data_IF_566085786483
#
_entry.id   IF_566085786483
#
_cell.length_a   1.000
_cell.length_b   1.000
_cell.length_c   1.000
_cell.angle_alpha   90.00
_cell.angle_beta   90.00
_cell.angle_gamma   90.00
#
_symmetry.space_group_name_H-M   'P 1'
#
loop_
_entity.id
_entity.type
_entity.pdbx_description
1 polymer ?
#
# COMPACT_ATOMS: atom_id res chain seq x y z
N UNK A 1 -31.01 9.75 -1.53
CA UNK A 1 -30.48 10.01 -1.15
C UNK A 1 -29.85 10.15 -1.49
N UNK A 2 -29.64 9.53 -1.55
CA UNK A 2 -29.04 9.84 -1.62
C UNK A 2 -28.41 9.75 -1.72
N UNK A 3 -28.13 9.12 -1.70
CA UNK A 3 -27.26 9.48 -2.04
C UNK A 3 -26.66 8.78 -2.38
N UNK A 4 -26.60 8.67 -1.65
CA UNK A 4 -25.81 7.85 -2.06
C UNK A 4 -25.20 8.45 -2.77
N UNK A 5 -25.77 7.76 -2.84
CA UNK A 5 -24.54 7.66 -3.03
C UNK A 5 -24.26 7.51 -3.21
N UNK A 6 -23.47 7.45 -3.32
CA UNK A 6 -23.00 7.13 -3.41
C UNK A 6 -22.10 6.84 -3.62
N UNK A 7 -22.66 7.02 -3.79
CA UNK A 7 -21.89 6.94 -4.26
C UNK A 7 -20.76 5.93 -4.32
N UNK A 8 -21.08 5.50 -4.79
CA UNK A 8 -20.41 4.12 -4.72
C UNK A 8 -20.05 4.49 -5.65
N UNK A 9 -18.69 3.94 -5.56
CA UNK A 9 -18.03 4.08 -6.49
C UNK A 9 -17.91 2.76 -7.57
N UNK A 10 -18.36 3.18 -8.33
CA UNK A 10 -17.92 1.97 -9.00
C UNK A 10 -16.60 1.08 -8.63
N UNK A 11 -16.78 0.01 -8.13
CA UNK A 11 -16.00 -0.64 -8.29
C UNK A 11 -14.76 -0.71 -9.28
N UNK A 12 -14.02 -0.69 -8.64
CA UNK A 12 -12.82 -0.85 -9.86
C UNK A 12 -12.56 0.35 -10.18
N UNK A 13 -13.63 1.20 -10.23
CA UNK A 13 -13.50 1.93 -11.00
C UNK A 13 -12.32 3.00 -10.62
N UNK A 14 -12.82 3.66 -11.03
CA UNK A 14 -11.80 4.92 -10.84
C UNK A 14 -12.28 5.53 -9.62
N UNK A 15 -11.69 5.58 -8.73
CA UNK A 15 -11.91 6.28 -7.54
C UNK A 15 -12.16 5.75 -6.77
N UNK A 16 -12.20 4.64 -6.80
CA UNK A 16 -12.15 3.20 -6.05
C UNK A 16 -10.97 3.53 -4.37
N UNK A 17 -11.38 2.30 -3.93
CA UNK A 17 -10.29 2.50 -2.99
C UNK A 17 -9.73 0.87 -2.65
N UNK A 18 -8.41 0.61 -2.31
CA UNK A 18 -7.78 -0.56 -2.30
C UNK A 18 -7.77 -0.82 -1.02
N UNK A 19 -8.07 -2.69 -0.76
CA UNK A 19 -7.86 -3.11 0.49
C UNK A 19 -6.51 -3.92 0.42
N UNK A 20 -5.46 -2.98 1.18
CA UNK A 20 -4.25 -4.07 1.42
C UNK A 20 -4.05 -4.22 3.21
N UNK A 21 -3.04 -5.24 3.54
CA UNK A 21 -2.78 -5.40 4.84
C UNK A 21 -1.56 -5.30 4.89
N UNK A 22 -0.41 -4.18 5.84
CA UNK A 22 0.34 -4.09 6.20
C UNK A 22 0.65 -4.73 7.60
N UNK A 23 1.76 -5.52 7.31
CA UNK A 23 2.38 -6.57 8.61
C UNK A 23 0.96 -7.03 9.29
N UNK A 24 -0.09 -7.64 8.65
CA UNK A 24 -1.48 -8.18 8.98
C UNK A 24 -2.23 -7.31 9.40
N UNK A 25 -2.28 -5.82 9.54
CA UNK A 25 -3.01 -5.00 9.38
C UNK A 25 -3.61 -4.33 8.70
N UNK A 26 -4.98 -4.49 8.62
CA UNK A 26 -6.00 -4.02 6.97
C UNK A 26 -6.28 -2.47 7.03
N UNK A 27 -5.81 -2.42 5.85
CA UNK A 27 -5.52 -0.33 5.30
C UNK A 27 -6.48 -0.14 4.22
N UNK A 28 -7.05 0.55 4.26
CA UNK A 28 -7.67 1.31 2.33
C UNK A 28 -6.90 2.30 2.25
N UNK A 29 -6.08 2.57 0.79
CA UNK A 29 -5.65 3.16 -0.03
C UNK A 29 -6.38 3.85 -0.63
N UNK A 30 -6.27 4.65 -1.47
CA UNK A 30 -6.92 5.04 -2.92
C UNK A 30 -6.36 4.30 -4.26
N UNK A 31 -7.37 4.21 -4.82
CA UNK A 31 -6.62 3.47 -6.22
C UNK A 31 -5.44 4.40 -6.79
N UNK A 32 -4.65 3.35 -7.21
CA UNK A 32 -3.17 3.84 -8.07
C UNK A 32 -2.43 4.04 -7.17
N UNK A 33 -2.07 3.66 -5.45
CA UNK A 33 -1.54 4.12 -4.75
C UNK A 33 0.00 3.04 -4.98
N UNK A 34 0.70 3.77 -4.70
CA UNK A 34 2.15 2.90 -4.75
C UNK A 34 2.32 2.81 -3.37
N UNK A 35 3.76 1.38 -3.48
CA UNK A 35 4.11 0.58 -2.39
C UNK A 35 5.01 2.03 -1.58
N UNK A 36 5.19 3.02 -2.24
CA UNK A 36 5.88 4.31 -1.40
C UNK A 36 5.03 5.44 -0.95
N UNK A 37 3.48 5.32 -1.30
CA UNK A 37 2.77 6.06 -0.69
C UNK A 37 2.16 5.20 0.00
N UNK A 38 2.20 3.96 0.41
CA UNK A 38 1.68 3.04 1.53
C UNK A 38 2.67 4.19 2.99
N UNK A 39 4.17 3.39 2.56
CA UNK A 39 4.82 4.02 3.23
C UNK A 39 5.10 5.54 4.31
N UNK A 40 5.08 6.36 3.25
CA UNK A 40 5.01 7.75 3.92
C UNK A 40 3.36 7.84 4.30
N UNK A 41 2.44 7.27 4.24
CA UNK A 41 1.02 7.19 4.61
C UNK A 41 1.36 6.59 6.25
N UNK A 42 1.99 5.78 6.33
CA UNK A 42 1.77 4.72 7.78
C UNK A 42 3.35 5.60 8.12
N UNK A 43 4.00 7.12 7.91
CA UNK A 43 5.26 7.11 8.63
C UNK A 43 6.41 6.62 8.75
N UNK A 44 6.80 5.81 8.12
CA UNK A 44 7.86 4.59 7.52
C UNK A 44 8.90 5.10 6.90
N UNK A 45 10.08 4.82 7.39
CA UNK A 45 11.62 5.82 6.83
C UNK A 45 11.29 4.73 5.89
N UNK A 46 11.86 5.17 4.50
CA UNK A 46 11.59 4.56 3.77
C UNK A 46 13.37 3.82 3.39
N UNK A 47 14.16 4.39 4.48
CA UNK A 47 15.88 4.59 3.95
C UNK A 47 16.05 3.15 5.26
N UNK A 48 15.25 3.04 6.15
CA UNK A 48 15.48 1.94 7.19
C UNK A 48 14.72 0.55 6.77
N UNK A 49 13.62 0.46 6.29
CA UNK A 49 12.82 -0.47 5.91
C UNK A 49 13.03 -0.89 4.84
N UNK A 50 12.87 -2.49 4.88
CA UNK A 50 12.59 -3.36 3.65
C UNK A 50 11.23 -3.71 3.57
N UNK A 51 10.52 -3.93 2.20
CA UNK A 51 9.34 -4.01 2.54
C UNK A 51 9.72 -5.39 0.81
N UNK A 52 8.45 -6.25 1.64
CA UNK A 52 7.73 -7.00 0.45
C UNK A 52 6.38 -7.03 -0.02
N UNK A 53 6.29 -7.58 -0.90
CA UNK A 53 4.40 -7.73 -1.27
C UNK A 53 4.20 -9.32 -1.77
N UNK A 54 3.15 -9.59 -1.28
CA UNK A 54 2.58 -10.81 -1.03
C UNK A 54 4.03 -11.87 -1.51
N UNK A 55 5.10 -11.82 -0.66
CA UNK A 55 6.35 -12.46 -0.02
C UNK A 55 6.77 -12.41 -1.13
N UNK A 56 7.02 -11.15 -2.22
CA UNK A 56 8.38 -11.00 -2.82
C UNK A 56 8.86 -9.49 -2.73
N UNK A 57 10.39 -9.16 -2.61
CA UNK A 57 10.84 -8.27 -1.84
C UNK A 57 10.91 -7.05 -3.38
N UNK A 58 10.44 -6.33 -2.63
CA UNK A 58 10.40 -4.64 -3.59
C UNK A 58 11.63 -3.83 -2.71
N UNK A 59 12.84 -3.61 -4.00
CA UNK A 59 13.56 -2.60 -3.63
C UNK A 59 13.13 -1.26 -3.35
N UNK A 60 13.94 -0.60 -2.88
CA UNK A 60 13.53 0.94 -2.43
C UNK A 60 13.35 1.56 -4.01
N UNK A 61 14.22 1.46 -4.67
CA UNK A 61 13.90 2.25 -6.16
C UNK A 61 12.60 1.61 -6.51
N UNK A 62 12.50 0.82 -6.36
CA UNK A 62 10.95 0.03 -7.01
C UNK A 62 9.76 0.63 -6.52
N UNK A 63 10.00 0.70 -4.97
CA UNK A 63 8.56 1.22 -4.82
C UNK A 63 7.78 2.25 -4.95
N UNK A 64 8.17 3.49 -5.80
CA UNK A 64 7.66 4.47 -6.44
C UNK A 64 6.90 4.12 -7.27
N UNK A 65 7.40 3.00 -8.28
CA UNK A 65 6.70 2.04 -9.39
C UNK A 65 5.85 1.45 -9.29
N UNK A 66 5.90 0.67 -7.76
CA UNK A 66 5.20 -0.76 -7.58
C UNK A 66 3.48 -0.55 -7.78
N UNK A 67 2.50 -0.48 -8.37
CA UNK A 67 1.44 -0.18 -7.70
C UNK A 67 0.69 -0.83 -6.97
N UNK A 68 0.02 -0.75 -5.88
CA UNK A 68 -0.15 -1.50 -5.21
C UNK A 68 -1.98 -1.93 -5.64
N UNK A 69 -2.21 -2.99 -5.49
CA UNK A 69 -3.60 -4.33 -6.11
C UNK A 69 -4.73 -4.30 -4.61
N UNK A 70 -5.81 -4.13 -4.72
CA UNK A 70 -6.29 -4.79 -4.02
C UNK A 70 -6.40 -5.93 -3.69
N UNK A 71 -6.35 -6.21 -2.02
CA UNK A 71 -5.86 -7.48 -2.02
C UNK A 71 -3.99 -7.98 -1.37
N UNK A 72 -3.70 -7.04 -1.62
CA UNK A 72 -2.21 -6.50 -1.81
C UNK A 72 -1.73 -7.33 -0.51
N UNK A 73 -1.26 -7.97 0.02
CA UNK A 73 -0.29 -8.07 1.23
C UNK A 73 1.27 -7.49 1.63
N UNK A 74 1.55 -6.41 2.28
CA UNK A 74 2.46 -5.96 2.04
C UNK A 74 3.34 -6.38 3.56
N UNK A 75 4.31 -6.55 3.69
CA UNK A 75 5.34 -6.76 4.53
C UNK A 75 6.25 -6.02 4.83
N UNK A 76 6.57 -5.05 6.05
CA UNK A 76 7.49 -4.10 5.92
C UNK A 76 8.31 -4.73 7.06
N UNK A 77 9.78 -4.67 7.28
CA UNK A 77 10.83 -4.31 8.34
C UNK A 77 11.97 -3.72 8.38
N UNK A 78 11.61 -3.41 9.50
CA UNK A 78 13.09 -2.44 10.07
C UNK A 78 14.81 -2.98 9.59
N UNK A 79 15.45 -2.66 8.76
CA UNK A 79 16.01 -3.72 8.18
C UNK A 79 17.50 -2.99 9.38
N UNK A 80 17.88 -4.13 9.58
CA UNK A 80 18.63 -3.99 10.99
C UNK A 80 20.63 -3.96 9.93
N UNK A 81 21.27 -2.34 10.11
CA UNK A 81 22.50 -2.19 9.58
C UNK A 81 23.51 -2.11 10.55
N UNK A 82 24.16 -3.57 10.13
CA UNK A 82 25.18 -3.32 10.08
C UNK A 82 25.62 -3.33 11.55
N UNK A 83 25.45 -3.26 11.81
CA UNK A 83 25.92 -3.62 13.05
C UNK A 83 26.84 -3.26 13.45
#
# INVERSE_FOLDING_TARGET
>A
MTGQTEAVPAPGSAGGQLQVSLNGEALQMPAGSTLEVLLQARDLDPMTHATAVNGQFVPRDARAAHALQDGDTVMCFQAIVGG
#
